data_IF_609924149790
#
_entry.id   IF_609924149790
#
_cell.length_a   1.000
_cell.length_b   1.000
_cell.length_c   1.000
_cell.angle_alpha   90.00
_cell.angle_beta   90.00
_cell.angle_gamma   90.00
#
_symmetry.space_group_name_H-M   'P 1'
#
loop_
_entity.id
_entity.type
_entity.pdbx_description
1 polymer ?
#
# COMPACT_ATOMS: atom_id res chain seq x y z
N UNK A 1 23.44 9.17 -11.43
CA UNK A 1 23.22 8.06 -10.48
C UNK A 1 21.46 8.11 -10.11
N UNK A 2 20.61 7.63 -10.50
CA UNK A 2 19.59 7.81 -9.36
C UNK A 2 19.56 6.85 -8.66
N UNK A 3 18.51 7.08 -7.17
CA UNK A 3 18.38 5.88 -6.07
C UNK A 3 18.28 4.96 -6.37
N UNK A 4 17.56 4.25 -7.93
CA UNK A 4 17.06 2.45 -7.94
C UNK A 4 17.97 2.23 -9.00
N UNK A 5 18.79 2.88 -9.74
CA UNK A 5 20.08 2.61 -10.50
C UNK A 5 20.10 0.86 -10.62
N UNK A 6 19.77 0.62 -11.95
CA UNK A 6 19.66 -1.25 -11.69
C UNK A 6 18.70 -2.12 -11.26
N UNK A 7 17.79 -1.48 -10.56
CA UNK A 7 16.86 -2.12 -9.62
C UNK A 7 15.98 -2.49 -10.27
N UNK A 8 14.92 -3.27 -10.66
CA UNK A 8 13.92 -3.74 -11.07
C UNK A 8 12.70 -3.96 -9.44
N UNK A 9 11.58 -3.10 -10.69
CA UNK A 9 10.48 -2.74 -9.55
C UNK A 9 9.55 -3.10 -10.18
N UNK A 10 8.09 -3.91 -9.65
CA UNK A 10 6.68 -3.77 -9.70
C UNK A 10 6.08 -2.80 -9.27
N UNK A 11 5.03 -2.07 -9.91
CA UNK A 11 4.03 -1.36 -9.29
C UNK A 11 2.79 -1.50 -9.61
N UNK A 12 2.07 -2.21 -8.78
CA UNK A 12 0.39 -2.78 -9.05
C UNK A 12 -0.62 -1.13 -8.78
N UNK A 13 -1.04 -1.26 -9.51
CA UNK A 13 -2.06 -0.28 -9.98
C UNK A 13 -1.60 0.86 -10.07
N UNK A 14 -1.20 0.48 -11.58
CA UNK A 14 0.17 1.77 -12.03
C UNK A 14 -0.42 2.31 -13.46
N UNK A 15 -1.60 1.97 -13.87
CA UNK A 15 -2.43 3.30 -14.83
C UNK A 15 -2.97 4.44 -14.74
N UNK A 16 -2.51 4.40 -13.22
CA UNK A 16 -2.85 6.02 -12.98
C UNK A 16 -3.05 6.77 -11.27
N UNK A 17 -3.17 7.47 -11.29
CA UNK A 17 -3.09 8.50 -9.78
C UNK A 17 -1.76 8.36 -9.14
N UNK A 18 -1.95 7.72 -7.71
CA UNK A 18 -0.33 7.55 -7.30
C UNK A 18 0.14 6.71 -7.40
N UNK A 19 0.05 5.52 -8.19
CA UNK A 19 0.64 4.48 -9.12
C UNK A 19 1.42 4.93 -10.11
N UNK A 20 0.66 5.73 -10.92
CA UNK A 20 0.90 6.00 -11.93
C UNK A 20 2.39 7.23 -12.00
N UNK A 21 2.01 7.68 -10.53
CA UNK A 21 3.29 8.70 -10.32
C UNK A 21 4.32 7.47 -9.73
N UNK A 22 4.22 6.92 -8.84
CA UNK A 22 5.06 6.50 -8.47
C UNK A 22 6.11 5.46 -9.43
N UNK A 23 5.48 4.74 -10.94
CA UNK A 23 6.05 4.31 -11.72
C UNK A 23 6.98 4.72 -12.55
N UNK A 24 6.54 6.38 -12.67
CA UNK A 24 7.44 7.75 -13.38
C UNK A 24 8.69 7.82 -12.81
N UNK A 25 8.39 8.10 -11.24
CA UNK A 25 9.77 8.67 -10.04
C UNK A 25 10.22 7.40 -10.08
N UNK A 26 10.18 6.03 -9.96
CA UNK A 26 10.71 5.09 -10.15
C UNK A 26 11.60 5.23 -11.65
N UNK A 27 11.15 5.11 -12.31
CA UNK A 27 12.16 5.11 -13.44
C UNK A 27 13.03 6.18 -13.83
N UNK A 28 12.24 7.51 -13.45
CA UNK A 28 13.47 8.87 -13.08
C UNK A 28 14.52 8.16 -12.45
N UNK A 29 14.28 7.51 -11.49
CA UNK A 29 15.72 7.65 -10.55
C UNK A 29 16.16 5.98 -11.10
N UNK A 30 16.41 5.54 -12.31
CA UNK A 30 16.97 4.54 -12.95
C UNK A 30 16.78 3.06 -12.74
N UNK A 31 15.71 2.88 -12.04
CA UNK A 31 14.75 1.70 -11.96
C UNK A 31 13.91 1.35 -13.52
N UNK A 32 14.14 -0.28 -13.67
CA UNK A 32 13.30 -0.87 -14.71
C UNK A 32 11.98 -1.47 -14.16
N UNK A 33 10.87 -0.91 -14.77
CA UNK A 33 9.63 -1.07 -14.29
C UNK A 33 8.57 -1.90 -15.01
N UNK A 34 7.91 -2.75 -13.84
CA UNK A 34 6.73 -3.19 -14.80
C UNK A 34 5.66 -2.85 -14.17
N UNK A 35 4.78 -2.31 -15.03
CA UNK A 35 3.85 -1.26 -14.87
C UNK A 35 2.18 -2.30 -14.74
N UNK A 36 1.62 -2.61 -13.78
CA UNK A 36 1.17 -3.66 -13.50
C UNK A 36 -0.35 -2.66 -13.28
N UNK A 37 -1.23 -2.99 -14.50
CA UNK A 37 -2.55 -2.28 -14.41
C UNK A 37 -3.75 -2.95 -15.02
N UNK A 38 -4.93 -3.38 -14.76
CA UNK A 38 -5.82 -4.75 -15.31
C UNK A 38 -6.73 -3.80 -16.26
N UNK A 39 -6.46 -2.18 -16.35
CA UNK A 39 -7.47 -1.43 -17.21
C UNK A 39 -8.80 -1.24 -16.93
N UNK A 40 -9.22 -1.10 -15.85
CA UNK A 40 -10.37 -0.91 -15.37
C UNK A 40 -11.02 0.34 -14.63
N UNK A 41 -12.05 1.13 -14.29
CA UNK A 41 -12.58 2.16 -14.04
C UNK A 41 -12.61 1.65 -12.23
N UNK A 42 -12.66 2.46 -11.47
CA UNK A 42 -12.53 2.43 -10.19
C UNK A 42 -13.86 1.43 -10.01
N UNK A 43 -14.96 1.23 -10.37
CA UNK A 43 -16.41 0.23 -10.22
C UNK A 43 -15.74 -0.97 -10.66
N UNK A 44 -14.37 -1.38 -11.08
CA UNK A 44 -14.26 -2.60 -11.94
C UNK A 44 -15.15 -2.88 -13.24
N UNK A 45 -15.41 -1.50 -13.75
CA UNK A 45 -15.75 -1.80 -15.17
C UNK A 45 -14.38 -1.82 -16.16
N UNK A 46 -14.61 -2.52 -17.40
CA UNK A 46 -13.75 -2.56 -18.32
C UNK A 46 -13.76 -0.95 -18.83
N UNK A 47 -12.24 -0.32 -18.48
CA UNK A 47 -11.82 0.83 -19.32
C UNK A 47 -11.83 0.72 -20.76
N UNK A 48 -12.66 1.43 -21.51
CA UNK A 48 -12.63 1.43 -23.32
C UNK A 48 -11.08 1.95 -23.58
N UNK A 49 -10.70 1.61 -24.54
CA UNK A 49 -9.32 1.99 -25.07
C UNK A 49 -8.04 1.37 -24.65
N UNK A 50 -7.13 1.34 -25.13
CA UNK A 50 -5.56 0.76 -25.08
C UNK A 50 -5.29 0.55 -23.51
N UNK A 51 -4.41 -0.35 -23.30
CA UNK A 51 -4.36 -0.41 -21.67
C UNK A 51 -3.47 0.88 -21.39
N UNK A 52 -4.19 1.30 -19.71
CA UNK A 52 -3.75 2.20 -19.07
C UNK A 52 -2.19 2.29 -18.54
N UNK A 53 -1.45 0.84 -18.34
CA UNK A 53 -0.22 0.44 -18.17
C UNK A 53 0.84 0.62 -19.33
N UNK A 54 -0.16 0.14 -20.54
CA UNK A 54 1.44 0.67 -21.60
C UNK A 54 1.35 2.03 -22.30
N UNK A 55 0.33 3.41 -21.38
CA UNK A 55 0.15 4.70 -21.64
C UNK A 55 1.07 5.14 -20.79
N UNK A 56 1.12 4.36 -19.50
CA UNK A 56 2.71 5.06 -18.81
C UNK A 56 3.93 4.23 -19.45
N UNK A 57 4.10 3.25 -19.47
CA UNK A 57 5.25 2.76 -20.13
C UNK A 57 5.47 3.45 -21.53
N UNK A 58 4.99 3.85 -22.18
CA UNK A 58 5.38 4.59 -23.33
C UNK A 58 6.03 6.04 -22.86
N UNK A 59 5.15 6.70 -21.42
CA UNK A 59 5.96 7.96 -21.08
C UNK A 59 7.01 7.72 -20.27
N UNK A 60 7.25 6.66 -20.14
CA UNK A 60 8.25 6.03 -19.17
C UNK A 60 9.63 5.89 -20.40
N UNK A 61 9.15 5.29 -21.62
CA UNK A 61 10.48 5.41 -22.52
C UNK A 61 10.78 6.38 -23.56
N UNK A 62 9.81 7.38 -23.67
CA UNK A 62 9.67 8.51 -23.84
C UNK A 62 10.69 9.80 -23.57
N UNK A 63 10.75 9.26 -22.28
CA UNK A 63 11.47 10.19 -21.23
C UNK A 63 13.19 9.27 -21.19
N UNK A 64 13.49 8.36 -21.89
CA UNK A 64 14.54 7.35 -21.45
C UNK A 64 14.98 6.34 -20.50
N UNK A 65 13.94 6.13 -19.86
CA UNK A 65 13.67 4.75 -18.88
C UNK A 65 13.22 3.23 -19.49
N UNK A 66 13.23 2.44 -18.83
CA UNK A 66 12.84 0.89 -19.21
C UNK A 66 11.60 0.69 -18.49
N UNK A 67 10.48 0.33 -19.09
CA UNK A 67 9.31 -0.52 -18.45
C UNK A 67 8.84 -1.12 -19.57
N UNK A 68 7.73 -1.93 -18.75
CA UNK A 68 7.17 -2.86 -19.50
C UNK A 68 5.64 -3.08 -19.52
N UNK A 69 4.75 -2.89 -19.62
CA UNK A 69 3.37 -3.35 -18.96
C UNK A 69 2.68 -5.09 -18.39
N UNK A 70 2.00 -4.76 -17.88
CA UNK A 70 1.74 -6.30 -17.92
C UNK A 70 0.36 -5.82 -16.92
N UNK A 71 -1.10 -6.62 -17.49
CA UNK A 71 -2.44 -6.45 -17.26
C UNK A 71 -2.95 -8.41 -16.16
N UNK A 72 -2.06 -8.66 -15.32
CA UNK A 72 -2.13 -9.45 -14.24
C UNK A 72 -3.03 -9.00 -13.25
N UNK A 73 -4.25 -9.56 -12.83
CA UNK A 73 -5.21 -9.45 -11.82
C UNK A 73 -4.37 -9.65 -10.36
N UNK A 74 -4.28 -8.81 -9.73
CA UNK A 74 -3.37 -8.95 -8.19
C UNK A 74 -4.39 -10.03 -7.19
N UNK A 75 -5.54 -9.62 -7.39
CA UNK A 75 -6.57 -10.76 -6.79
C UNK A 75 -6.72 -12.26 -7.23
N UNK A 76 -6.26 -12.52 -8.28
CA UNK A 76 -6.08 -14.14 -8.90
C UNK A 76 -4.73 -14.05 -8.31
N UNK A 77 -4.72 -15.44 -7.88
CA UNK A 77 -3.44 -15.53 -7.19
C UNK A 77 -2.57 -16.55 -8.44
N UNK A 78 -2.99 -16.77 -8.91
CA UNK A 78 -2.03 -17.48 -10.41
C UNK A 78 -1.40 -16.51 -11.23
N UNK A 79 -2.59 -15.53 -11.40
CA UNK A 79 -2.08 -13.91 -11.93
C UNK A 79 -0.87 -13.26 -11.23
N UNK A 80 -1.47 -12.60 -10.07
CA UNK A 80 -0.17 -12.51 -8.86
C UNK A 80 1.14 -13.07 -9.02
N UNK A 81 1.05 -14.50 -9.51
CA UNK A 81 2.39 -15.15 -9.72
C UNK A 81 3.36 -14.92 -11.02
N UNK A 82 2.14 -14.79 -11.88
CA UNK A 82 2.75 -14.74 -13.32
C UNK A 82 3.05 -13.34 -13.11
N UNK A 83 2.65 -12.33 -12.54
CA UNK A 83 3.36 -10.66 -12.21
C UNK A 83 4.75 -11.02 -11.53
N UNK A 84 5.10 -11.53 -10.48
CA UNK A 84 6.27 -11.83 -10.41
C UNK A 84 7.52 -12.47 -11.33
N UNK A 85 6.91 -13.30 -12.17
CA UNK A 85 7.56 -13.86 -13.06
C UNK A 85 7.80 -13.29 -14.33
N UNK A 86 7.12 -12.31 -14.56
CA UNK A 86 7.23 -11.35 -15.96
C UNK A 86 8.44 -10.30 -15.77
N UNK A 87 8.38 -9.86 -14.29
CA UNK A 87 9.78 -8.96 -13.83
C UNK A 87 11.04 -9.53 -13.92
N UNK A 88 10.71 -10.73 -14.02
CA UNK A 88 12.56 -12.11 -13.86
C UNK A 88 12.01 -12.10 -15.44
N UNK A 89 11.48 -12.16 -16.06
CA UNK A 89 11.50 -12.94 -17.71
C UNK A 89 12.00 -11.39 -18.27
N UNK A 90 11.62 -10.40 -18.03
CA UNK A 90 11.85 -8.79 -18.35
C UNK A 90 13.01 -8.40 -18.55
N UNK A 91 13.22 -8.47 -17.02
CA UNK A 91 14.35 -7.43 -16.03
C UNK A 91 15.85 -8.89 -15.51
N UNK A 92 15.45 -9.90 -15.80
CA UNK A 92 16.26 -10.67 -14.25
C UNK A 92 16.37 -11.18 -13.39
N UNK A 93 14.88 -10.44 -12.82
CA UNK A 93 15.56 -10.42 -11.34
C UNK A 93 14.04 -9.23 -10.83
N UNK A 94 14.12 -9.26 -9.43
CA UNK A 94 13.02 -8.36 -8.73
C UNK A 94 13.69 -7.97 -7.40
N UNK A 95 13.88 -6.86 -7.40
CA UNK A 95 14.36 -5.59 -6.35
C UNK A 95 12.83 -5.45 -5.24
N UNK A 96 11.58 -4.63 -5.76
CA UNK A 96 11.39 -3.63 -5.77
C UNK A 96 9.80 -3.95 -5.49
N UNK A 97 8.93 -4.63 -4.84
CA UNK A 97 7.12 -4.68 -4.74
C UNK A 97 6.52 -3.84 -3.97
N UNK A 98 5.90 -2.70 -4.61
CA UNK A 98 5.11 -1.64 -4.71
C UNK A 98 3.68 -2.05 -4.95
N UNK A 99 2.95 -2.55 -3.76
CA UNK A 99 1.76 -2.91 -3.55
C UNK A 99 0.46 -1.53 -3.55
N UNK A 100 0.11 -1.16 -4.57
CA UNK A 100 -0.70 -0.19 -4.57
C UNK A 100 -2.24 -0.20 -5.01
N UNK A 101 -2.32 -1.38 -5.70
CA UNK A 101 -3.28 -1.88 -6.47
C UNK A 101 -4.99 -1.52 -5.77
N UNK A 102 -6.01 -1.06 -5.81
CA UNK A 102 -7.32 -0.90 -5.02
C UNK A 102 -8.34 0.02 -6.06
N UNK A 103 -9.44 -0.78 -5.34
CA UNK A 103 -10.73 -0.30 -5.63
C UNK A 103 -11.51 0.36 -4.46
N UNK A 104 -13.00 1.08 -4.90
CA UNK A 104 -13.49 1.65 -3.34
C UNK A 104 -14.89 0.93 -3.50
N UNK A 105 -15.72 0.37 -2.15
CA UNK A 105 -16.90 0.31 -2.48
C UNK A 105 -17.98 1.05 -1.48
N UNK A 106 -17.89 2.28 -1.11
CA UNK A 106 -17.71 3.05 -0.13
C UNK A 106 -19.47 2.74 0.36
N UNK A 107 -20.18 2.50 1.14
CA UNK A 107 -21.62 2.04 1.94
C UNK A 107 -20.87 1.83 3.46
N UNK A 108 -22.43 2.43 4.01
CA UNK A 108 -22.66 2.12 5.64
C UNK A 108 -22.69 0.78 5.79
N UNK A 109 -22.06 0.41 6.90
CA UNK A 109 -22.21 -1.13 7.15
C UNK A 109 -23.10 -1.70 6.82
N UNK A 110 -24.35 -1.05 7.54
CA UNK A 110 -26.01 -1.83 6.90
C UNK A 110 -26.07 -1.88 5.63
N UNK A 111 -25.79 -1.43 4.78
CA UNK A 111 -26.16 -1.22 3.36
C UNK A 111 -25.19 -1.47 2.77
N UNK A 112 -23.82 -2.53 3.02
CA UNK A 112 -23.02 -2.73 1.98
C UNK A 112 -23.12 -4.33 1.76
N UNK A 113 -23.50 -5.00 0.60
CA UNK A 113 -23.68 -5.81 0.19
C UNK A 113 -22.39 -7.05 0.41
N UNK A 114 -22.35 -8.39 0.01
CA UNK A 114 -21.21 -9.09 0.17
C UNK A 114 -20.56 -9.14 -1.08
N UNK A 115 -21.15 -8.55 -1.87
CA UNK A 115 -20.50 -8.51 -3.40
C UNK A 115 -19.37 -7.54 -2.95
N UNK A 116 -19.60 -6.10 -2.43
CA UNK A 116 -19.12 -4.92 -2.51
C UNK A 116 -17.69 -5.29 -1.32
N UNK A 117 -18.24 -6.22 -0.48
CA UNK A 117 -16.96 -6.31 1.03
C UNK A 117 -16.24 -7.31 0.01
N UNK A 118 -16.74 -8.32 -0.66
CA UNK A 118 -15.42 -9.47 -1.24
C UNK A 118 -14.52 -8.97 -2.23
N UNK A 119 -15.18 -8.13 -2.94
CA UNK A 119 -14.54 -7.15 -4.28
C UNK A 119 -13.57 -6.37 -3.44
N UNK A 120 -13.80 -5.70 -2.67
CA UNK A 120 -12.89 -4.87 -1.77
C UNK A 120 -11.51 -5.78 -1.07
N UNK A 121 -11.78 -6.98 -0.52
CA UNK A 121 -11.05 -7.51 0.79
C UNK A 121 -10.28 -8.09 -0.58
N UNK A 122 -11.23 -8.44 -2.29
CA UNK A 122 -9.94 -9.44 -2.65
C UNK A 122 -9.22 -8.62 -3.43
N UNK A 123 -9.10 -7.41 -4.24
CA UNK A 123 -7.89 -6.58 -4.04
C UNK A 123 -6.99 -6.08 -3.81
N UNK A 124 -7.79 -5.52 -2.22
CA UNK A 124 -6.76 -4.70 -1.47
C UNK A 124 -5.92 -5.85 -0.42
N UNK A 125 -6.85 -6.40 0.23
CA UNK A 125 -5.92 -7.64 1.40
C UNK A 125 -5.22 -8.82 0.67
N UNK A 126 -6.44 -9.38 -0.15
CA UNK A 126 -5.77 -10.87 -0.78
C UNK A 126 -4.47 -10.47 -1.72
N UNK A 127 -5.27 -9.30 -2.30
CA UNK A 127 -4.48 -8.58 -3.79
C UNK A 127 -2.15 -8.73 -3.36
N UNK A 128 -2.75 -7.77 -1.52
CA UNK A 128 -1.38 -7.59 -1.40
C UNK A 128 -1.02 -8.80 -0.52
N UNK A 129 -1.63 -9.91 -0.21
CA UNK A 129 -0.66 -10.36 0.09
C UNK A 129 -0.40 -11.72 -1.04
N UNK A 130 -1.13 -11.97 -1.62
CA UNK A 130 -0.72 -13.01 -3.04
C UNK A 130 0.44 -12.06 -3.71
N UNK A 131 0.81 -10.91 -4.26
CA UNK A 131 1.94 -10.91 -4.79
C UNK A 131 3.24 -10.77 -3.66
N UNK A 132 3.24 -9.81 -2.61
CA UNK A 132 4.20 -10.70 -1.03
C UNK A 132 4.30 -11.68 -1.22
N UNK A 133 3.16 -13.08 -0.95
CA UNK A 133 3.71 -13.79 -0.87
C UNK A 133 4.73 -14.50 -2.08
N UNK A 134 4.61 -14.73 -3.29
CA UNK A 134 4.94 -14.82 -4.48
C UNK A 134 6.33 -14.36 -4.58
N UNK A 135 6.40 -12.91 -4.70
CA UNK A 135 7.76 -11.80 -4.31
C UNK A 135 8.73 -12.81 -2.78
N UNK A 136 8.21 -12.87 -1.99
CA UNK A 136 8.63 -13.42 -0.97
C UNK A 136 9.34 -14.66 -1.12
N UNK A 137 8.34 -15.95 -1.98
CA UNK A 137 8.91 -17.11 -2.47
C UNK A 137 9.97 -17.25 -3.11
N UNK A 138 10.06 -16.31 -4.21
CA UNK A 138 11.24 -15.67 -5.07
C UNK A 138 12.38 -15.60 -4.28
N UNK A 139 12.35 -14.25 -3.29
CA UNK A 139 14.04 -14.14 -2.79
C UNK A 139 14.12 -15.04 -1.81
N UNK A 140 13.57 -15.78 -1.04
CA UNK A 140 14.11 -16.77 -0.37
C UNK A 140 14.27 -17.81 -1.22
N UNK A 141 13.95 -17.93 -2.32
CA UNK A 141 14.28 -19.32 -3.32
C UNK A 141 16.04 -18.91 -3.64
N UNK A 142 16.66 -17.27 -3.96
CA UNK A 142 17.65 -16.73 -4.09
C UNK A 142 18.58 -16.72 -3.17
N UNK A 143 18.08 -16.47 -1.91
CA UNK A 143 18.75 -16.51 -0.48
C UNK A 143 19.18 -18.19 0.10
N UNK A 144 18.34 -19.04 -0.37
CA UNK A 144 18.68 -20.39 -0.29
C UNK A 144 19.85 -21.11 -1.37
N UNK A 145 20.17 -20.14 -2.43
CA UNK A 145 20.73 -20.64 -3.31
C UNK A 145 22.29 -19.70 -2.88
N UNK A 146 22.14 -19.21 -2.10
CA UNK A 146 23.67 -18.26 -1.51
C UNK A 146 23.66 -17.26 -2.14
N UNK A 147 22.47 -16.51 -2.97
CA UNK A 147 22.61 -15.37 -4.00
C UNK A 147 22.05 -13.92 -2.70
N UNK A 148 22.87 -13.14 -2.79
CA UNK A 148 22.48 -11.79 -1.73
C UNK A 148 21.44 -11.17 -2.77
N UNK A 149 20.43 -11.08 -1.41
CA UNK A 149 19.05 -10.30 -1.67
C UNK A 149 18.83 -9.39 -0.69
N UNK A 150 18.53 -8.12 -1.52
CA UNK A 150 18.78 -6.43 -0.69
C UNK A 150 17.16 -5.99 -1.85
N UNK A 151 16.46 -6.74 -0.86
CA UNK A 151 14.57 -6.57 -1.74
C UNK A 151 13.44 -5.80 -0.83
N UNK A 152 12.85 -5.00 -1.46
CA UNK A 152 11.71 -4.25 -0.55
C UNK A 152 10.64 -4.08 -0.95
N UNK A 153 9.43 -4.18 -0.09
CA UNK A 153 8.08 -4.55 -0.42
C UNK A 153 7.80 -2.77 -0.02
N UNK A 154 6.93 -2.68 -0.48
CA UNK A 154 5.99 -0.77 -0.21
C UNK A 154 4.54 -1.18 -0.20
N UNK A 155 4.18 -1.48 0.86
CA UNK A 155 2.46 -1.59 1.19
C UNK A 155 1.96 -0.13 0.84
N UNK A 156 0.66 -0.86 0.31
CA UNK A 156 -0.28 0.73 0.61
C UNK A 156 -1.82 0.64 1.06
N UNK A 157 -1.11 1.02 2.83
CA UNK A 157 -2.59 1.01 3.63
C UNK A 157 -3.30 2.54 3.24
N UNK A 158 -4.22 3.08 4.56
CA UNK A 158 -4.49 4.44 4.55
C UNK A 158 -4.75 4.71 5.73
N UNK A 159 -5.06 6.25 5.91
CA UNK A 159 -5.68 6.73 7.39
C UNK A 159 -7.02 5.76 7.31
N UNK A 160 -7.90 5.79 6.77
CA UNK A 160 -8.93 5.11 6.60
C UNK A 160 -8.68 3.67 7.56
N UNK A 161 -7.56 3.06 7.30
CA UNK A 161 -7.19 1.42 8.00
C UNK A 161 -6.45 2.13 9.25
N UNK A 162 -6.26 2.75 9.21
CA UNK A 162 -5.12 3.47 10.59
C UNK A 162 -6.55 3.90 12.11
N UNK A 163 -7.27 4.83 11.73
CA UNK A 163 -8.15 5.72 12.35
C UNK A 163 -9.55 5.15 12.31
N UNK A 164 -9.77 4.42 11.10
CA UNK A 164 -11.37 4.07 10.08
C UNK A 164 -12.31 5.26 9.60
N UNK A 165 -12.62 5.41 8.95
CA UNK A 165 -13.75 6.18 7.83
C UNK A 165 -15.21 5.67 7.80
N UNK A 166 -16.23 6.64 8.24
CA UNK A 166 -17.57 6.37 7.99
C UNK A 166 -17.82 6.36 6.34
N UNK A 167 -18.73 4.92 6.29
CA UNK A 167 -18.88 4.80 5.09
C UNK A 167 -18.30 3.96 4.15
N UNK A 168 -16.75 3.35 5.09
CA UNK A 168 -15.56 2.54 4.47
C UNK A 168 -15.37 1.70 5.32
N UNK A 169 -16.47 0.52 5.82
CA UNK A 169 -15.86 -0.54 7.00
C UNK A 169 -15.41 -1.24 5.98
N UNK A 170 -15.66 -1.89 4.39
CA UNK A 170 -14.78 -2.72 3.80
C UNK A 170 -13.12 -2.34 3.52
N UNK A 171 -13.30 -1.11 3.30
CA UNK A 171 -11.92 -0.32 2.70
C UNK A 171 -11.03 -0.34 4.17
N UNK A 172 -11.72 0.17 5.05
CA UNK A 172 -10.88 0.52 6.16
C UNK A 172 -10.41 -1.04 7.06
N UNK A 173 -11.49 -2.06 6.68
CA UNK A 173 -10.61 -3.40 7.76
C UNK A 173 -9.68 -4.14 6.47
N UNK A 174 -9.63 -3.84 5.02
CA UNK A 174 -8.76 -4.20 4.38
C UNK A 174 -7.30 -3.58 4.24
N UNK A 175 -7.59 -1.83 4.44
CA UNK A 175 -6.50 -1.27 4.87
C UNK A 175 -5.73 -1.61 6.57
N UNK A 176 -6.41 -1.69 7.22
CA UNK A 176 -6.22 -1.95 8.28
C UNK A 176 -5.18 -3.50 8.46
N UNK A 177 -5.80 -4.16 8.04
CA UNK A 177 -5.22 -5.44 7.55
C UNK A 177 -3.62 -5.72 7.15
N UNK A 178 -3.73 -4.60 6.01
CA UNK A 178 -2.36 -4.47 5.16
C UNK A 178 -1.35 -4.28 6.07
N UNK A 179 -1.81 -3.13 7.14
CA UNK A 179 -0.69 -2.48 8.20
C UNK A 179 -0.27 -3.61 9.18
N UNK A 180 -1.55 -4.72 9.34
CA UNK A 180 -1.09 -5.50 10.07
C UNK A 180 0.02 -6.80 9.08
N UNK A 181 -0.21 -7.14 8.28
CA UNK A 181 0.38 -8.03 7.11
C UNK A 181 1.95 -7.15 7.11
N UNK A 182 1.76 -6.28 7.29
CA UNK A 182 3.70 -5.31 6.92
C UNK A 182 3.99 -5.80 7.98
N UNK A 183 3.81 -5.96 9.26
CA UNK A 183 4.34 -6.03 10.49
C UNK A 183 5.16 -7.29 10.58
N UNK A 184 4.14 -8.23 9.84
CA UNK A 184 4.22 -9.93 10.08
C UNK A 184 5.47 -9.76 8.95
N UNK A 185 4.90 -9.60 8.19
CA UNK A 185 5.59 -9.42 7.08
C UNK A 185 7.31 -9.39 6.97
N UNK A 186 7.37 -8.09 7.68
CA UNK A 186 8.84 -7.07 8.01
C UNK A 186 9.48 -8.73 9.10
N UNK A 187 8.75 -9.41 10.15
CA UNK A 187 9.46 -9.86 11.11
C UNK A 187 9.99 -11.29 10.32
N UNK A 188 9.40 -11.83 9.20
CA UNK A 188 9.30 -13.15 8.83
C UNK A 188 10.71 -13.05 7.82
N UNK A 189 10.73 -11.90 6.70
CA UNK A 189 11.35 -11.49 5.18
C UNK A 189 12.81 -11.00 5.57
N UNK A 190 12.90 -10.44 6.95
CA UNK A 190 14.68 -9.50 7.36
C UNK A 190 15.31 -10.86 7.03
N UNK A 191 15.01 -11.35 7.71
CA UNK A 191 16.44 -12.80 7.29
C UNK A 191 16.40 -13.13 5.98
N UNK A 192 16.22 -13.08 5.38
CA UNK A 192 16.21 -12.93 3.64
C UNK A 192 16.71 -11.95 3.00
N UNK A 193 17.03 -10.42 3.55
CA UNK A 193 17.40 -9.43 3.21
C UNK A 193 16.39 -8.36 2.49
N UNK A 194 15.12 -9.07 3.27
CA UNK A 194 14.02 -8.15 2.79
C UNK A 194 13.22 -7.19 3.38
N UNK A 195 13.17 -5.91 3.39
CA UNK A 195 11.89 -5.05 3.76
C UNK A 195 10.62 -4.67 3.96
N UNK A 196 10.17 -5.00 4.71
CA UNK A 196 8.83 -4.51 4.28
C UNK A 196 7.94 -3.49 5.41
N UNK A 197 7.84 -2.12 4.69
CA UNK A 197 6.81 -0.81 5.10
C UNK A 197 5.99 -0.88 4.10
N UNK A 198 4.93 0.30 4.62
CA UNK A 198 3.54 0.35 4.40
C UNK A 198 4.21 2.13 4.34
N UNK A 199 2.91 2.57 3.58
CA UNK A 199 2.18 3.98 3.31
C UNK A 199 1.03 3.97 3.70
N UNK A 200 0.70 5.18 3.68
CA UNK A 200 -0.70 5.76 4.22
C UNK A 200 -1.06 6.86 3.33
N UNK A 201 -1.06 7.42 2.06
CA UNK A 201 -0.97 8.25 1.20
C UNK A 201 -2.64 9.15 1.70
N UNK A 202 -2.44 10.81 1.88
CA UNK A 202 -3.55 11.28 1.03
C UNK A 202 -3.18 12.07 0.22
N UNK A 203 -3.85 11.85 -0.84
CA UNK A 203 -3.69 12.96 -2.22
C UNK A 203 -5.17 12.68 -3.35
N UNK A 204 -5.25 13.60 -4.24
CA UNK A 204 -6.17 13.37 -5.17
C UNK A 204 -5.70 12.15 -6.61
N UNK A 205 -6.81 11.81 -6.42
CA UNK A 205 -7.00 10.71 -7.14
C UNK A 205 -8.02 10.41 -7.57
N UNK A 206 -8.48 9.76 -9.08
CA UNK A 206 -9.96 9.57 -9.05
C UNK A 206 -11.09 9.10 -7.85
N UNK A 207 -10.32 8.09 -6.88
CA UNK A 207 -10.71 7.65 -5.65
C UNK A 207 -11.18 8.48 -4.73
N UNK A 208 -10.34 9.62 -4.78
CA UNK A 208 -10.70 10.58 -2.94
C UNK A 208 -11.55 11.82 -4.23
N UNK A 209 -11.69 12.48 -5.16
CA UNK A 209 -12.59 13.27 -6.25
C UNK A 209 -13.50 13.65 -5.59
N UNK A 210 -14.30 11.73 -5.74
CA UNK A 210 -15.39 11.61 -5.34
C UNK A 210 -16.59 12.00 -4.23
N UNK A 211 -15.68 11.42 -3.28
CA UNK A 211 -15.62 11.61 -1.71
C UNK A 211 -15.32 12.30 -0.72
N UNK A 212 -14.18 12.79 -0.90
CA UNK A 212 -13.66 14.10 -0.75
C UNK A 212 -13.16 15.35 -1.29
N UNK A 213 -14.78 16.00 -2.09
CA UNK A 213 -14.02 17.08 -3.25
C UNK A 213 -14.00 17.96 -2.87
N UNK A 214 -14.21 19.02 -1.63
CA UNK A 214 -13.58 20.26 -1.18
C UNK A 214 -12.37 20.00 -0.15
N UNK A 215 -12.02 18.86 0.32
CA UNK A 215 -10.37 18.63 0.96
C UNK A 215 -9.96 18.60 -0.81
N UNK A 216 -9.67 17.55 -1.69
CA UNK A 216 -9.28 18.03 -3.27
C UNK A 216 -9.27 18.91 -4.07
N UNK A 217 -9.80 19.90 -3.85
CA UNK A 217 -9.61 21.22 -4.16
C UNK A 217 -8.42 22.13 -4.26
N UNK A 218 -7.94 22.36 -5.66
CA UNK A 218 -7.04 23.10 -6.12
C UNK A 218 -7.14 24.54 -5.45
N UNK A 219 -6.01 25.40 -3.94
CA UNK A 219 -6.11 26.03 -3.63
C UNK A 219 -4.80 26.91 -4.27
N UNK A 220 -5.49 27.57 -5.00
CA UNK A 220 -4.53 28.56 -5.59
C UNK A 220 -3.44 28.59 -6.62
N UNK A 221 -2.36 28.79 -7.38
CA UNK A 221 -0.70 29.10 -7.27
C UNK A 221 -0.03 28.15 -7.08
N UNK A 222 0.03 27.80 -5.88
CA UNK A 222 0.94 27.69 -4.83
C UNK A 222 1.20 26.02 -4.88
N UNK A 223 1.73 25.55 -4.18
CA UNK A 223 2.48 24.31 -4.06
C UNK A 223 0.80 23.15 -3.71
N UNK A 224 0.15 22.10 -4.49
CA UNK A 224 -0.62 21.45 -4.71
C UNK A 224 0.19 20.21 -4.07
N UNK A 225 -1.05 20.41 -2.45
CA UNK A 225 -0.51 19.62 -1.78
C UNK A 225 -1.00 18.07 -1.74
N UNK A 226 -2.27 18.18 -2.78
CA UNK A 226 -2.82 16.57 -2.92
C UNK A 226 -2.48 16.53 -4.53
N UNK A 227 -1.61 16.42 -5.08
CA UNK A 227 -1.23 16.03 -6.17
C UNK A 227 0.12 14.81 -6.12
N UNK A 228 -0.67 13.22 -6.30
CA UNK A 228 -0.27 12.01 -6.60
C UNK A 228 1.08 11.90 -6.46
N UNK A 229 2.10 12.92 -6.99
CA UNK A 229 3.19 12.92 -7.10
C UNK A 229 4.24 13.11 -6.09
N UNK A 230 3.47 13.75 -4.57
CA UNK A 230 4.15 14.42 -3.69
C UNK A 230 4.69 12.72 -2.97
N UNK A 231 3.67 12.01 -2.95
CA UNK A 231 3.51 10.58 -2.27
C UNK A 231 5.05 9.86 -2.55
N UNK A 232 5.78 9.88 -3.73
CA UNK A 232 6.52 9.53 -4.87
C UNK A 232 7.93 9.25 -4.07
N UNK A 233 8.34 10.46 -3.47
CA UNK A 233 9.87 10.64 -3.13
C UNK A 233 10.07 9.80 -1.32
N UNK A 234 9.13 9.37 -1.23
CA UNK A 234 8.96 8.23 0.05
C UNK A 234 9.23 6.95 -0.48
N UNK A 235 8.88 6.60 -1.23
CA UNK A 235 8.62 5.43 -1.85
C UNK A 235 9.76 5.07 -2.61
N UNK A 236 9.89 6.34 -3.83
CA UNK A 236 11.34 5.65 -4.56
C UNK A 236 12.38 5.45 -3.28
N UNK A 237 12.97 6.42 -2.17
CA UNK A 237 13.52 5.94 -1.15
C UNK A 237 13.65 5.04 -0.50
N UNK A 238 12.04 4.49 -0.18
CA UNK A 238 12.07 3.48 0.61
C UNK A 238 12.42 1.98 -0.29
N UNK A 239 12.32 2.08 -1.58
CA UNK A 239 12.66 1.37 -2.56
C UNK A 239 14.06 0.87 -3.33
N UNK A 240 14.87 2.14 -2.31
CA UNK A 240 16.08 1.80 -2.73
C UNK A 240 17.04 1.46 -1.73
N UNK A 241 18.47 1.58 -1.92
CA UNK A 241 19.51 0.47 -0.42
C UNK A 241 19.20 1.16 0.44
N UNK A 242 19.45 2.71 0.50
CA UNK A 242 19.74 3.47 1.10
C UNK A 242 18.27 3.11 2.64
N UNK A 243 17.51 2.70 2.07
CA UNK A 243 16.51 2.15 3.57
C UNK A 243 16.31 0.73 3.98
N UNK A 244 17.76 0.26 4.25
CA UNK A 244 17.87 -0.94 4.63
C UNK A 244 17.69 -1.22 5.79
N UNK A 245 18.02 -0.20 6.60
CA UNK A 245 17.41 -0.37 7.30
C UNK A 245 16.06 -0.39 8.53
N UNK A 246 15.47 0.50 7.31
CA UNK A 246 14.24 0.45 7.65
C UNK A 246 12.60 -0.68 7.41
N UNK A 247 12.74 -1.12 8.13
CA UNK A 247 11.26 -2.50 8.29
C UNK A 247 10.39 -2.07 9.34
N UNK A 248 8.96 -2.99 8.74
CA UNK A 248 7.89 -3.07 9.82
C UNK A 248 7.32 -1.37 10.30
N UNK A 249 7.52 -0.26 9.24
CA UNK A 249 6.59 1.04 9.28
C UNK A 249 5.87 1.23 8.56
N UNK A 250 4.77 2.20 9.00
CA UNK A 250 3.42 2.81 8.51
C UNK A 250 3.69 4.08 8.49
N UNK A 251 4.07 4.75 7.46
CA UNK A 251 4.51 5.84 6.93
C UNK A 251 3.37 6.64 6.43
N UNK A 252 2.16 7.88 7.53
CA UNK A 252 1.06 8.63 6.78
C UNK A 252 1.92 9.84 6.00
N UNK A 253 1.45 10.20 4.76
CA UNK A 253 2.01 11.31 3.49
C UNK A 253 0.96 12.18 3.20
N UNK A 254 0.52 13.28 2.95
CA UNK A 254 0.15 14.07 2.96
C UNK A 254 0.56 15.55 2.28
N UNK A 255 1.01 15.73 0.67
CA UNK A 255 1.79 16.77 0.77
C UNK A 255 3.18 16.87 0.70
N UNK A 256 3.83 17.49 1.95
CA UNK A 256 5.34 17.76 1.94
C UNK A 256 5.14 16.71 3.99
N UNK A 257 4.59 16.28 3.79
CA UNK A 257 4.08 16.22 5.77
C UNK A 257 4.32 14.52 5.24
N UNK A 258 5.50 13.83 6.29
CA UNK A 258 5.64 13.08 6.55
C UNK A 258 5.44 12.35 7.95
N UNK A 259 4.92 11.53 8.46
CA UNK A 259 4.82 11.36 9.67
C UNK A 259 4.84 9.24 9.96
N UNK A 260 5.57 9.08 10.67
CA UNK A 260 5.91 7.44 11.44
C UNK A 260 4.08 7.20 12.05
N UNK A 261 3.47 6.24 11.82
CA UNK A 261 2.39 6.25 12.04
C UNK A 261 2.56 4.73 13.53
N UNK A 262 2.65 5.18 14.66
CA UNK A 262 2.94 3.69 15.65
C UNK A 262 2.70 3.13 16.00
N UNK A 263 1.43 2.55 15.54
CA UNK A 263 0.29 1.87 15.39
C UNK A 263 -0.42 1.27 16.96
N UNK A 264 -0.87 0.15 17.37
CA UNK A 264 -1.24 -0.19 18.36
C UNK A 264 -0.11 -0.43 19.64
N UNK A 265 -0.59 0.58 20.75
CA UNK A 265 0.39 -0.07 21.98
C UNK A 265 -0.04 -0.04 23.44
N UNK A 266 0.38 -0.94 23.80
CA UNK A 266 -0.44 -0.81 25.15
C UNK A 266 -0.71 0.17 26.24
N UNK A 267 -1.99 0.34 26.73
CA UNK A 267 -2.13 1.40 27.46
C UNK A 267 -2.34 1.02 29.16
N UNK A 268 -3.11 1.60 29.92
CA UNK A 268 -3.49 1.24 30.90
C UNK A 268 -3.61 -0.42 31.15
N UNK A 269 -3.41 -0.84 32.23
CA UNK A 269 -3.09 -1.74 32.62
C UNK A 269 -3.52 -2.34 34.52
N UNK A 270 -4.28 -3.19 35.05
CA UNK A 270 -4.75 -3.90 36.13
C UNK A 270 -4.58 -4.97 36.02
N UNK A 271 -4.10 -5.63 37.25
CA UNK A 271 -4.12 -7.32 37.45
C UNK A 271 -4.83 -6.95 38.74
N UNK A 272 -5.83 -8.22 38.43
CA UNK A 272 -6.25 -8.74 40.13
C UNK A 272 -5.19 -9.77 41.02
N UNK A 273 -4.78 -10.21 40.19
CA UNK A 273 -3.88 -11.71 40.47
C UNK A 273 -5.17 -12.91 40.73
N UNK A 274 -6.06 -12.74 40.26
CA UNK A 274 -7.44 -13.62 39.78
C UNK A 274 -8.62 -13.02 39.11
N UNK A 275 -9.68 -14.41 38.82
CA UNK A 275 -10.61 -13.91 38.01
C UNK A 275 -11.35 -13.20 38.06
N UNK A 276 -11.76 -12.14 37.93
CA UNK A 276 -13.08 -10.99 37.87
C UNK A 276 -13.93 -11.64 37.71
N UNK A 277 -14.88 -11.20 38.57
CA UNK A 277 -16.50 -10.89 38.67
C UNK A 277 -17.12 -9.92 37.79
N UNK A 278 -18.54 -10.84 37.06
CA UNK A 278 -18.45 -9.55 36.11
C UNK A 278 -19.17 -7.76 36.38
N UNK A 279 -19.95 -8.22 37.64
CA UNK A 279 -20.34 -7.10 38.51
C UNK A 279 -18.86 -6.03 39.14
N UNK A 280 -17.80 -6.64 39.02
CA UNK A 280 -16.37 -5.71 40.14
C UNK A 280 -16.21 -4.97 38.62
N UNK A 281 -16.45 -5.08 36.88
CA UNK A 281 -15.82 -4.18 36.00
C UNK A 281 -15.95 -3.11 35.53
N UNK A 282 -17.22 -2.72 35.89
CA UNK A 282 -17.86 -1.47 35.71
C UNK A 282 -16.88 -0.02 36.42
N UNK A 283 -16.85 -0.04 37.45
CA UNK A 283 -15.63 0.96 38.16
C UNK A 283 -14.26 0.46 37.65
N UNK A 284 -13.58 -0.31 37.23
CA UNK A 284 -12.27 -1.04 36.56
C UNK A 284 -11.64 -0.44 35.34
N UNK A 285 -12.63 -0.76 34.39
CA UNK A 285 -12.76 -0.60 32.67
C UNK A 285 -12.76 1.15 33.04
N UNK A 286 -13.76 1.63 33.82
CA UNK A 286 -14.34 3.48 33.73
C UNK A 286 -12.67 3.77 34.18
N UNK A 287 -12.07 3.45 35.11
CA UNK A 287 -10.49 3.99 35.57
C UNK A 287 -9.22 3.78 34.45
N UNK A 288 -9.50 2.70 34.15
CA UNK A 288 -8.79 2.08 32.72
C UNK A 288 -8.97 3.34 31.36
N UNK A 289 -9.78 3.31 31.27
CA UNK A 289 -10.59 4.18 30.30
C UNK A 289 -10.21 6.12 30.66
N UNK A 290 -10.36 6.42 31.55
CA UNK A 290 -9.76 7.83 31.82
C UNK A 290 -8.23 7.84 31.74
N UNK A 291 -7.77 6.81 32.50
CA UNK A 291 -6.22 6.86 32.51
C UNK A 291 -5.24 6.39 30.88
N UNK A 292 -6.44 6.31 29.78
CA UNK A 292 -6.09 6.03 28.69
C UNK A 292 -5.40 7.06 27.94
N UNK A 293 -5.05 7.11 26.24
CA UNK A 293 -5.34 7.87 25.80
C UNK A 293 -6.36 8.06 25.05
N UNK A 294 -6.93 9.20 24.66
CA UNK A 294 -7.91 9.69 24.07
C UNK A 294 -7.66 8.85 22.57
N UNK A 295 -8.79 8.45 21.95
CA UNK A 295 -9.07 7.78 20.61
C UNK A 295 -8.88 8.99 19.63
N UNK A 296 -8.33 8.86 18.44
CA UNK A 296 -8.34 9.57 17.41
C UNK A 296 -9.89 9.73 17.02
N UNK A 297 -10.15 10.63 16.36
CA UNK A 297 -11.68 10.23 15.83
C UNK A 297 -11.22 9.87 14.50
N UNK A 298 -12.75 9.25 13.80
CA UNK A 298 -12.84 8.15 13.16
C UNK A 298 -13.15 9.11 11.76
N UNK A 299 -12.68 9.26 10.73
CA UNK A 299 -12.72 10.30 9.64
C UNK A 299 -14.50 10.05 9.11
N UNK A 300 -14.88 11.39 9.04
CA UNK A 300 -16.32 11.85 9.12
C UNK A 300 -17.23 11.25 10.01
N UNK A 301 -17.15 11.04 11.00
CA UNK A 301 -17.08 10.67 12.34
C UNK A 301 -18.46 12.64 12.92
#
# INVERSE_FOLDING_TARGET
>A
MGLLDGRVAIVTGAGGGIGRAHALAFAAEGARVVVNDIGVGLDGSPAGGGSAAQGVVDEIVAAGGEAVANGSNVADWEQAQALIQAAVDAFGGLDVLVNNAGIVRDRMIANTSQEEFDAVIAVHLKGHFATMRHAAAYWRGLSKAGQAVDARIINTSSGAGLQGSVGQGNYSAAKAGIAGLTLVAAAEMGRYGVTVNAIAPAARTRMTETVFADMMATQGDDFDSMAPENISPLVVWLGSAESRDVTGKVFELEGGKIRVAEGWAHGPQVDKGARWEPAELGPVVKDLLAAARPAVPVYGA
#
